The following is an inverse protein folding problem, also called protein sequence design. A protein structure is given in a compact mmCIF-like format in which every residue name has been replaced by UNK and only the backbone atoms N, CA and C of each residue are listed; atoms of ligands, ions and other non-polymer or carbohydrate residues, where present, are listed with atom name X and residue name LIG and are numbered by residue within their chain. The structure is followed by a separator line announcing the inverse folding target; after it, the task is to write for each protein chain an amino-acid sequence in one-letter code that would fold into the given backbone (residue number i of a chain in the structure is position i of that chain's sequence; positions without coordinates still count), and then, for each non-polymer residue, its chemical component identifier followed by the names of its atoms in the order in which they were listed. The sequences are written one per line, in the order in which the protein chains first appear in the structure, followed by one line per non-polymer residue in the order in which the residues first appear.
data_IF_574808199492
#
_entry.id   IF_574808199492
#
_cell.length_a   1.000
_cell.length_b   1.000
_cell.length_c   1.000
_cell.angle_alpha   90.00
_cell.angle_beta   90.00
_cell.angle_gamma   90.00
#
_symmetry.space_group_name_H-M   'P 1'
#
loop_
_entity.id
_entity.type
_entity.pdbx_description
1 polymer ?
#
# COMPACT_ATOMS: atom_id res chain seq x y z
N UNK A 1 18.57 5.23 -8.51
CA UNK A 1 18.06 4.04 -7.50
C UNK A 1 16.84 4.08 -7.15
N UNK A 2 15.45 3.86 -6.90
CA UNK A 2 14.83 4.04 -6.40
C UNK A 2 14.52 3.00 -5.15
N UNK A 3 14.66 3.17 -3.70
CA UNK A 3 15.05 3.02 -2.75
C UNK A 3 13.34 2.11 -2.04
N UNK A 4 13.19 0.69 -1.99
CA UNK A 4 12.10 0.16 -1.13
C UNK A 4 11.48 1.12 0.19
N UNK A 5 12.40 1.42 0.63
CA UNK A 5 12.21 2.20 1.85
C UNK A 5 11.31 3.74 1.83
N UNK A 6 11.96 4.17 0.63
CA UNK A 6 11.33 5.15 0.11
C UNK A 6 9.92 5.17 -0.11
N UNK A 7 9.19 4.22 -0.75
CA UNK A 7 7.98 3.56 -1.18
C UNK A 7 7.09 3.94 -0.32
N UNK A 8 5.91 4.44 -0.32
CA UNK A 8 4.64 4.64 0.55
C UNK A 8 3.73 3.74 0.07
N UNK A 9 3.57 3.77 -1.06
CA UNK A 9 2.03 2.66 -1.43
C UNK A 9 2.32 2.55 -3.27
N UNK A 10 1.50 1.58 -3.83
CA UNK A 10 1.72 1.35 -4.95
C UNK A 10 0.48 1.37 -5.68
N UNK A 11 -0.13 2.04 -6.53
CA UNK A 11 -1.85 2.13 -7.16
C UNK A 11 -1.85 1.41 -8.49
N UNK A 12 -2.66 0.30 -8.94
CA UNK A 12 -2.76 -0.11 -9.49
C UNK A 12 -3.46 0.34 -10.92
N UNK A 13 -3.29 0.33 -11.85
CA UNK A 13 -4.27 0.82 -12.74
C UNK A 13 -4.33 0.15 -14.25
N UNK A 14 -4.78 -0.71 -14.38
CA UNK A 14 -5.22 -2.10 -15.27
C UNK A 14 -4.02 -2.34 -15.58
N UNK A 15 -3.23 -2.01 -16.98
CA UNK A 15 -1.55 -2.27 -17.39
C UNK A 15 -0.72 -1.76 -16.59
N UNK A 16 -0.73 -1.06 -15.93
CA UNK A 16 0.22 0.17 -15.06
C UNK A 16 0.32 -0.07 -13.91
N UNK A 17 1.17 0.93 -12.93
CA UNK A 17 1.39 0.38 -12.05
C UNK A 17 1.96 2.33 -11.28
N UNK A 18 1.35 2.55 -10.14
CA UNK A 18 2.16 4.18 -10.14
C UNK A 18 2.59 3.86 -8.96
N UNK A 19 3.82 3.82 -8.81
CA UNK A 19 4.85 3.78 -7.22
C UNK A 19 4.60 5.35 -6.62
N UNK A 20 4.19 5.68 -5.38
CA UNK A 20 3.67 6.87 -4.66
C UNK A 20 5.03 6.75 -3.72
N UNK A 21 5.63 7.70 -3.61
CA UNK A 21 7.57 8.13 -2.95
C UNK A 21 7.28 9.43 -2.14
N UNK A 22 7.69 8.91 -0.44
CA UNK A 22 7.93 9.75 0.20
C UNK A 22 8.59 11.52 -0.23
N UNK A 23 9.03 11.63 -1.39
CA UNK A 23 9.50 12.91 -1.95
C UNK A 23 8.24 13.39 -2.64
N UNK A 24 7.17 12.69 -2.34
CA UNK A 24 5.99 13.35 -3.41
C UNK A 24 6.37 13.46 -4.93
N UNK A 25 6.98 12.38 -5.32
CA UNK A 25 7.47 11.66 -6.69
C UNK A 25 6.76 10.57 -6.96
N UNK A 26 5.86 10.59 -8.08
CA UNK A 26 5.23 9.35 -8.33
C UNK A 26 5.84 8.89 -9.66
N UNK A 27 6.31 7.77 -9.87
CA UNK A 27 6.88 7.06 -10.92
C UNK A 27 5.73 5.94 -11.25
N UNK A 28 5.61 6.10 -12.66
CA UNK A 28 4.40 5.14 -13.25
C UNK A 28 5.53 3.71 -13.84
N UNK A 29 5.18 2.45 -13.98
CA UNK A 29 5.62 1.82 -14.50
C UNK A 29 4.71 0.55 -14.85
N UNK A 30 4.75 0.57 -16.58
CA UNK A 30 4.21 -0.41 -17.20
C UNK A 30 4.38 -2.33 -16.70
N UNK A 31 4.28 -2.05 -15.53
CA UNK A 31 3.95 -3.72 -14.61
C UNK A 31 2.75 -3.65 -14.12
N UNK A 32 2.00 -4.89 -13.69
CA UNK A 32 0.62 -4.87 -12.96
C UNK A 32 1.08 -4.75 -11.40
N UNK A 33 0.25 -5.08 -10.01
CA UNK A 33 0.50 -4.84 -8.95
C UNK A 33 1.26 -6.44 -8.79
N UNK A 34 0.50 -7.08 -9.25
CA UNK A 34 0.95 -8.53 -9.35
C UNK A 34 2.62 -8.85 -8.92
N UNK A 35 3.23 -8.31 -10.44
CA UNK A 35 4.57 -8.23 -10.22
C UNK A 35 5.64 -7.43 -9.05
N UNK A 36 4.56 -7.02 -8.51
CA UNK A 36 5.27 -6.12 -7.33
C UNK A 36 4.92 -6.89 -6.04
N UNK A 37 3.79 -7.58 -5.84
CA UNK A 37 3.18 -8.24 -4.81
C UNK A 37 4.32 -9.46 -4.74
N UNK A 38 4.64 -9.70 -5.51
CA UNK A 38 5.53 -11.45 -5.69
C UNK A 38 7.09 -11.08 -5.86
N UNK A 39 7.26 -9.51 -5.09
CA UNK A 39 8.93 -9.43 -5.66
C UNK A 39 9.23 -8.60 -4.54
N UNK A 40 7.96 -7.69 -3.62
CA UNK A 40 8.31 -6.91 -2.34
C UNK A 40 8.47 -8.29 -1.25
N UNK A 41 8.63 -7.17 0.18
CA UNK A 41 8.63 -8.08 1.16
C UNK A 41 7.59 -8.04 1.68
N UNK A 42 6.44 -9.34 1.82
CA UNK A 42 5.34 -9.35 2.42
C UNK A 42 5.28 -9.25 4.15
N UNK A 43 6.64 -8.69 4.44
CA UNK A 43 6.70 -8.69 6.24
C UNK A 43 6.48 -6.89 5.76
N UNK A 44 6.44 -5.99 4.96
CA UNK A 44 6.50 -4.69 4.56
C UNK A 44 5.40 -4.13 3.88
N UNK A 45 5.21 -4.63 2.68
CA UNK A 45 4.17 -4.90 1.52
C UNK A 45 2.94 -5.24 1.88
N UNK A 46 1.69 -4.74 1.99
CA UNK A 46 0.45 -5.25 1.98
C UNK A 46 0.02 -5.31 0.51
N UNK A 47 -1.07 -6.08 0.03
CA UNK A 47 -1.87 -5.95 -0.95
C UNK A 47 -3.10 -5.68 -0.25
N UNK A 48 -3.99 -4.26 0.32
CA UNK A 48 -5.04 -3.61 1.06
C UNK A 48 -6.12 -3.99 0.49
N UNK A 49 -5.95 -3.77 -1.26
CA UNK A 49 -7.43 -3.99 -1.89
C UNK A 49 -6.59 -3.92 -4.02
N UNK A 50 -7.46 -4.40 -4.66
CA UNK A 50 -7.45 -4.99 -5.80
C UNK A 50 -6.79 -3.86 -6.65
N UNK A 51 -6.15 -2.82 -6.18
CA UNK A 51 -5.59 -1.67 -6.85
C UNK A 51 -4.68 -1.03 -5.92
N UNK A 52 -4.31 -1.55 -4.72
CA UNK A 52 -3.45 -1.02 -3.75
C UNK A 52 -2.82 -1.89 -2.89
N UNK A 53 -1.05 -1.98 -3.40
CA UNK A 53 -0.34 -2.17 -2.08
C UNK A 53 0.22 -1.04 -0.70
N UNK A 54 0.16 -1.58 0.26
CA UNK A 54 0.98 -0.19 0.92
C UNK A 54 2.12 -0.87 1.56
N UNK A 55 2.54 0.77 1.58
CA UNK A 55 4.38 -0.01 2.78
C UNK A 55 3.45 -0.02 4.17
N UNK A 56 3.66 -0.62 5.07
CA UNK A 56 2.84 -1.13 6.56
C UNK A 56 3.70 0.45 7.56
N UNK A 57 5.43 0.67 7.33
CA UNK A 57 5.94 1.00 7.70
C UNK A 57 5.54 2.41 8.01
N UNK A 58 4.92 3.03 6.86
CA UNK A 58 4.61 4.52 6.95
C UNK A 58 3.14 4.73 7.22
N UNK A 59 2.38 3.63 7.72
CA UNK A 59 1.34 3.82 8.17
C UNK A 59 1.11 4.80 9.79
N UNK A 60 0.22 5.98 9.22
CA UNK A 60 0.39 6.73 10.39
C UNK A 60 -0.66 6.65 11.31
N UNK A 61 -2.18 5.73 10.98
CA UNK A 61 -3.56 5.76 11.39
C UNK A 61 -4.29 4.58 11.05
N UNK A 62 -5.03 4.06 11.04
CA UNK A 62 -5.80 3.36 11.47
C UNK A 62 -7.63 4.29 11.42
N UNK A 63 -8.24 4.36 10.39
CA UNK A 63 -9.84 4.87 10.35
C UNK A 63 -10.99 4.09 10.70
N UNK A 64 -11.45 3.91 10.97
CA UNK A 64 -12.87 2.78 11.66
C UNK A 64 -13.84 3.47 11.34
N UNK A 65 -14.30 4.41 11.07
CA UNK A 65 -15.76 5.17 11.34
C UNK A 65 -16.61 4.62 11.05
N UNK A 66 -16.15 4.58 8.92
CA UNK A 66 -17.28 3.32 7.97
C UNK A 66 -16.50 2.46 7.88
N UNK A 67 -15.90 2.84 6.53
CA UNK A 67 -15.16 1.70 5.87
C UNK A 67 -13.44 1.68 6.42
N UNK A 68 -12.83 0.74 6.84
CA UNK A 68 -11.65 0.62 6.92
C UNK A 68 -10.79 1.30 6.09
N UNK A 69 -10.03 2.19 6.58
CA UNK A 69 -8.91 2.94 5.63
C UNK A 69 -7.25 2.70 7.13
N UNK A 70 -6.44 3.36 6.20
CA UNK A 70 -5.58 3.67 6.75
C UNK A 70 -4.94 5.26 6.16
N UNK A 71 -4.31 6.01 7.16
CA UNK A 71 -3.31 7.35 6.69
C UNK A 71 -2.21 6.90 6.47
N UNK A 72 -1.40 7.45 5.71
CA UNK A 72 -0.06 7.35 5.27
C UNK A 72 1.09 8.76 6.07
N UNK A 73 2.26 8.33 6.00
CA UNK A 73 3.44 9.69 6.25
C UNK A 73 2.80 10.62 5.65
N UNK A 74 2.25 10.71 4.29
CA UNK A 74 1.93 11.88 3.17
C UNK A 74 0.86 12.33 3.02
N UNK A 75 -0.27 11.68 4.69
CA UNK A 75 -1.48 12.18 4.40
C UNK A 75 -2.35 11.36 3.35
N UNK A 76 -2.00 10.41 2.64
CA UNK A 76 -2.47 9.66 1.68
C UNK A 76 -3.77 8.77 2.48
N UNK A 77 -4.88 8.86 2.21
CA UNK A 77 -6.10 7.62 2.82
C UNK A 77 -6.07 6.57 1.48
N UNK A 78 -5.84 5.50 2.46
CA UNK A 78 -6.23 4.43 1.49
C UNK A 78 -7.45 3.49 2.00
N UNK A 79 -8.05 3.09 1.10
CA UNK A 79 -9.47 2.23 1.81
C UNK A 79 -9.38 0.70 1.73
N UNK A 80 -9.19 0.05 2.65
CA UNK A 80 -9.12 -1.47 2.86
C UNK A 80 -9.87 -2.00 2.81
N UNK A 81 -10.08 -3.21 1.36
CA UNK A 81 -11.11 -3.92 0.90
C UNK A 81 -11.79 -4.24 2.20
N UNK A 82 -12.88 -4.69 1.90
CA UNK A 82 -14.01 -5.89 2.80
C UNK A 82 -12.93 -7.00 3.05
N UNK A 83 -12.66 -7.62 1.69
CA UNK A 83 -11.99 -9.04 1.41
C UNK A 83 -10.59 -8.83 2.02
N UNK A 84 -9.99 -7.92 2.82
CA UNK A 84 -8.38 -8.25 2.92
C UNK A 84 -8.71 -7.14 4.58
N UNK A 85 -9.67 -6.79 5.26
CA UNK A 85 -9.65 -6.05 6.15
C UNK A 85 -9.37 -7.05 7.47
N UNK A 86 -9.76 -8.23 7.49
CA UNK A 86 -9.48 -9.45 8.71
C UNK A 86 -7.39 -9.64 8.34
N UNK A 87 -7.46 -9.89 7.24
CA UNK A 87 -6.13 -10.36 7.24
C UNK A 87 -5.62 -8.85 7.67
N UNK A 88 -5.25 -7.66 7.03
CA UNK A 88 -5.07 -6.32 7.24
C UNK A 88 -4.91 -5.92 8.90
N UNK A 89 -5.93 -6.50 9.47
CA UNK A 89 -6.30 -6.21 10.76
C UNK A 89 -5.28 -7.01 12.05
N UNK A 90 -5.63 -8.42 11.19
CA UNK A 90 -4.75 -9.52 11.87
C UNK A 90 -2.84 -9.31 11.69
N UNK A 91 -2.36 -8.88 10.80
CA UNK A 91 -1.43 -8.21 10.41
C UNK A 91 -0.42 -7.16 11.20
N UNK A 92 -2.05 -6.29 11.37
CA UNK A 92 -1.39 -5.01 11.95
C UNK A 92 -1.14 -5.41 13.17
N UNK A 93 -2.22 -5.88 13.73
CA UNK A 93 -2.26 -6.21 15.09
C UNK A 93 -0.75 -7.04 16.08
N UNK A 94 0.19 -7.65 15.36
CA UNK A 94 1.70 -8.11 15.55
C UNK A 94 2.52 -7.33 15.63
N UNK A 95 2.36 -6.02 14.80
CA UNK A 95 3.51 -5.05 15.44
C UNK A 95 2.86 -3.72 16.11
#
# INVERSE_FOLDING_TARGET
MVETNDILWLEGEINYTKIHLRSMRNVTVAKTLRIFEDSLDPQKFFRISRSAIVNIDHITRLNRNNALSITLTDNSTIAVSEARKEDFLTLYKKI
#
